data_IF_914618816130
#
_entry.id   IF_914618816130
#
_cell.length_a   1.000
_cell.length_b   1.000
_cell.length_c   1.000
_cell.angle_alpha   90.00
_cell.angle_beta   90.00
_cell.angle_gamma   90.00
#
_symmetry.space_group_name_H-M   'P 1'
#
loop_
_entity.id
_entity.type
_entity.pdbx_description
1 polymer ?
#
# COMPACT_ATOMS: atom_id res chain seq x y z
N UNK A 1 -5.19 -10.43 -4.13
CA UNK A 1 -5.58 -9.72 -4.80
C UNK A 1 -4.97 -9.61 -5.99
N UNK A 2 -5.98 -10.07 -7.32
CA UNK A 2 -5.48 -10.46 -8.55
C UNK A 2 -6.44 -8.63 -9.18
N UNK A 3 -5.23 -7.38 -8.97
CA UNK A 3 -5.42 -6.44 -9.37
C UNK A 3 -5.08 -6.65 -11.31
N UNK A 4 -5.95 -6.53 -11.93
CA UNK A 4 -5.81 -7.05 -13.87
C UNK A 4 -5.65 -5.63 -13.77
N UNK A 5 -4.07 -5.16 -15.13
CA UNK A 5 -3.98 -4.22 -15.81
C UNK A 5 -5.76 -3.84 -16.83
N UNK A 6 -5.92 -2.80 -16.51
CA UNK A 6 -6.28 -1.64 -17.10
C UNK A 6 -6.37 -0.55 -17.83
N UNK A 7 -6.09 -0.18 -19.16
CA UNK A 7 -5.79 1.09 -19.95
C UNK A 7 -5.48 2.36 -19.16
N UNK A 8 -4.81 3.12 -18.88
CA UNK A 8 -4.54 4.53 -18.27
C UNK A 8 -5.76 5.38 -18.90
N UNK A 9 -6.27 6.24 -17.89
CA UNK A 9 -7.67 7.20 -18.18
C UNK A 9 -9.04 6.51 -18.29
N UNK A 10 -9.26 5.32 -18.12
CA UNK A 10 -10.46 4.13 -18.56
C UNK A 10 -11.32 4.27 -17.08
N UNK A 11 -12.50 3.58 -17.65
CA UNK A 11 -13.38 3.62 -16.06
C UNK A 11 -13.34 2.42 -15.84
N UNK A 12 -12.65 1.29 -16.06
CA UNK A 12 -12.26 -0.17 -15.72
C UNK A 12 -11.13 0.05 -14.39
N UNK A 13 -10.07 1.12 -14.87
CA UNK A 13 -9.10 1.42 -13.82
C UNK A 13 -9.89 1.96 -12.68
N UNK A 14 -9.97 3.24 -13.16
CA UNK A 14 -10.82 4.15 -11.88
C UNK A 14 -11.95 2.94 -10.78
N UNK A 15 -12.99 2.27 -11.80
CA UNK A 15 -13.51 1.54 -10.88
C UNK A 15 -12.66 -0.08 -9.58
N UNK A 16 -11.65 -0.55 -10.67
CA UNK A 16 -10.66 -1.17 -9.84
C UNK A 16 -10.20 -0.05 -8.66
N UNK A 17 -9.62 0.61 -8.85
CA UNK A 17 -8.76 1.82 -7.80
C UNK A 17 -9.95 1.80 -6.52
N UNK A 18 -11.32 1.99 -6.72
CA UNK A 18 -12.23 2.17 -5.89
C UNK A 18 -12.45 0.88 -5.15
N UNK A 19 -12.86 -0.32 -5.72
CA UNK A 19 -12.64 -1.26 -4.94
C UNK A 19 -11.77 -1.62 -4.09
N UNK A 20 -10.45 -1.02 -4.49
CA UNK A 20 -8.78 -1.45 -3.44
C UNK A 20 -9.09 -0.47 -2.80
N UNK A 21 -9.69 0.77 -2.35
CA UNK A 21 -9.92 1.96 -1.81
C UNK A 21 -10.63 1.95 -0.52
N UNK A 22 -11.64 1.07 -0.43
CA UNK A 22 -12.56 0.63 0.03
C UNK A 22 -12.06 0.27 1.60
N UNK A 23 -10.82 -0.66 1.51
CA UNK A 23 -10.35 -1.34 2.72
C UNK A 23 -8.97 -1.04 2.83
N UNK A 24 -8.39 -0.35 2.04
CA UNK A 24 -6.74 0.48 2.08
C UNK A 24 -7.06 1.84 1.43
N UNK A 25 -5.61 2.82 2.37
CA UNK A 25 -5.42 3.70 1.66
C UNK A 25 -4.29 4.04 0.63
N UNK A 26 -3.89 3.21 -0.41
CA UNK A 26 -2.96 3.03 -1.24
C UNK A 26 -3.88 1.51 -2.04
N UNK A 27 -3.58 1.62 -3.47
CA UNK A 27 -3.40 0.66 -4.52
C UNK A 27 -2.39 0.47 -5.16
N UNK A 28 -1.74 -0.35 -5.58
CA UNK A 28 -0.83 -1.13 -6.51
C UNK A 28 -1.47 -0.84 -7.72
N UNK A 29 -1.04 -0.45 -8.94
CA UNK A 29 -1.69 -0.90 -10.52
C UNK A 29 -0.86 -1.25 -11.46
N UNK A 30 -1.17 -2.62 -11.86
CA UNK A 30 -0.50 -3.60 -12.59
C UNK A 30 0.26 -2.77 -13.73
N UNK A 31 1.45 -2.97 -13.90
CA UNK A 31 2.37 -2.38 -14.59
C UNK A 31 1.93 -0.95 -15.29
N UNK A 32 1.75 0.29 -13.94
CA UNK A 32 1.11 1.57 -13.93
C UNK A 32 2.03 2.40 -12.77
N UNK A 33 1.58 1.99 -11.24
CA UNK A 33 1.94 2.66 -10.18
C UNK A 33 1.33 2.67 -9.21
N UNK A 34 1.41 3.74 -8.72
CA UNK A 34 0.27 3.94 -7.04
C UNK A 34 -0.16 4.83 -6.92
N UNK A 35 -1.61 4.31 -6.39
CA UNK A 35 -2.56 5.31 -6.15
C UNK A 35 -2.35 5.81 -4.70
N UNK A 36 -2.53 6.62 -3.86
CA UNK A 36 -2.62 6.82 -2.29
C UNK A 36 -4.05 7.75 -1.92
N UNK A 37 -4.55 7.52 -1.21
CA UNK A 37 -5.85 8.43 -0.41
C UNK A 37 -5.62 8.54 0.78
N UNK A 38 -6.02 9.85 1.48
CA UNK A 38 -5.81 10.63 2.92
C UNK A 38 -6.85 11.47 2.85
N UNK A 39 -7.26 12.10 3.94
CA UNK A 39 -7.69 13.20 4.69
C UNK A 39 -7.66 14.69 4.00
N UNK A 40 -5.59 14.65 3.92
CA UNK A 40 -5.00 15.48 2.99
C UNK A 40 -4.00 14.66 2.53
N UNK A 41 -3.44 16.16 1.41
CA UNK A 41 -2.49 15.88 0.34
C UNK A 41 -1.27 15.29 1.47
N UNK A 42 -0.75 15.74 2.19
CA UNK A 42 0.55 15.86 3.00
C UNK A 42 0.37 14.04 3.94
N UNK A 43 -0.75 13.62 4.44
CA UNK A 43 -1.14 12.66 4.95
C UNK A 43 -1.01 11.17 3.31
N UNK A 44 -1.65 11.63 2.40
CA UNK A 44 -1.36 10.99 1.23
C UNK A 44 0.02 10.83 0.50
N UNK A 45 0.37 11.97 0.51
CA UNK A 45 1.86 11.68 -0.06
C UNK A 45 3.14 11.05 1.18
N UNK A 46 2.49 10.97 2.52
CA UNK A 46 3.53 10.36 3.28
C UNK A 46 3.52 8.84 3.31
N UNK A 47 2.23 8.38 3.37
CA UNK A 47 1.35 6.91 2.45
C UNK A 47 2.12 6.30 1.76
N UNK A 48 2.26 7.20 0.36
CA UNK A 48 3.14 6.79 -0.88
C UNK A 48 4.56 7.10 -0.70
N UNK A 49 5.30 7.67 0.06
CA UNK A 49 7.05 7.52 0.15
C UNK A 49 6.78 5.97 1.70
N UNK A 50 6.23 6.07 2.46
CA UNK A 50 6.14 4.31 2.79
C UNK A 50 6.28 3.51 1.62
N UNK A 51 4.88 3.36 0.94
CA UNK A 51 4.42 2.44 0.28
C UNK A 51 6.07 1.99 -0.65
N UNK A 52 6.41 3.13 -1.47
CA UNK A 52 7.67 3.20 -2.66
C UNK A 52 8.80 2.94 -1.08
N UNK A 53 9.74 2.89 0.00
CA UNK A 53 10.14 2.65 1.17
C UNK A 53 9.93 0.86 1.03
N UNK A 54 8.50 0.17 1.34
CA UNK A 54 8.56 -1.02 1.47
C UNK A 54 8.85 -1.74 0.44
N UNK A 55 8.22 -1.08 -0.79
CA UNK A 55 8.14 -1.64 -1.99
C UNK A 55 9.45 -2.17 -2.46
N UNK A 56 10.66 -0.87 -2.08
CA UNK A 56 12.06 -1.04 -3.02
C UNK A 56 12.54 -2.14 -1.56
N UNK A 57 12.46 -2.24 -0.23
CA UNK A 57 12.95 -3.00 0.83
C UNK A 57 12.34 -4.34 0.20
N UNK A 58 11.35 -4.48 0.16
CA UNK A 58 10.72 -6.15 -0.52
C UNK A 58 11.38 -6.19 -1.51
N UNK A 59 11.38 -5.75 -3.17
CA UNK A 59 12.15 -5.74 -4.27
C UNK A 59 13.59 -6.04 -3.63
N UNK A 60 14.38 -5.67 -3.18
CA UNK A 60 16.05 -6.01 -2.36
C UNK A 60 16.04 -6.99 -1.72
N UNK A 61 15.20 -7.28 -0.98
CA UNK A 61 15.00 -8.62 -0.26
C UNK A 61 14.65 -9.93 -1.40
N UNK A 62 13.79 -10.04 -2.24
CA UNK A 62 13.61 -10.53 -3.17
C UNK A 62 14.65 -10.78 -4.13
N UNK A 63 15.78 -10.11 -4.28
CA UNK A 63 16.71 -10.33 -5.15
C UNK A 63 17.78 -11.31 -4.75
N UNK A 64 17.71 -11.28 -3.44
CA UNK A 64 18.27 -12.20 -2.74
C UNK A 64 18.10 -13.37 -1.76
N UNK A 65 16.89 -13.91 -1.82
CA UNK A 65 15.90 -14.74 -1.71
C UNK A 65 14.79 -14.44 -0.86
N UNK A 66 14.10 -15.29 -0.12
CA UNK A 66 12.66 -14.90 0.47
C UNK A 66 12.48 -14.64 1.36
N UNK A 67 12.21 -12.94 1.61
CA UNK A 67 12.24 -12.73 3.07
C UNK A 67 10.67 -12.91 4.14
N UNK A 68 11.00 -13.32 5.47
CA UNK A 68 9.93 -13.50 6.21
C UNK A 68 9.08 -12.15 6.36
N UNK A 69 7.80 -12.75 5.74
CA UNK A 69 6.91 -11.93 5.88
C UNK A 69 5.87 -12.03 7.54
N UNK A 70 5.78 -10.91 7.93
CA UNK A 70 4.82 -10.92 9.21
C UNK A 70 3.68 -11.12 8.94
N UNK A 71 3.24 -12.37 10.12
CA UNK A 71 1.86 -12.58 10.07
C UNK A 71 0.88 -11.40 10.26
N UNK A 72 -0.38 -12.07 10.06
CA UNK A 72 -1.75 -10.90 10.43
C UNK A 72 -1.76 -10.81 11.70
N UNK A 73 -1.25 -11.34 12.47
CA UNK A 73 -1.30 -11.09 13.90
C UNK A 73 -0.24 -10.46 14.63
N UNK A 74 0.83 -10.03 13.71
CA UNK A 74 1.68 -9.38 14.50
C UNK A 74 1.93 -7.97 13.56
N UNK A 75 1.51 -7.57 12.22
CA UNK A 75 0.71 -6.46 11.90
C UNK A 75 -0.56 -6.23 12.80
N UNK A 76 -1.22 -6.78 13.40
CA UNK A 76 -2.58 -6.45 14.14
C UNK A 76 -1.78 -5.90 15.42
N UNK A 77 -0.46 -6.68 16.10
CA UNK A 77 0.05 -5.80 17.29
C UNK A 77 0.48 -4.54 16.78
N UNK A 78 1.60 -4.40 15.38
CA UNK A 78 2.22 -3.49 15.25
C UNK A 78 1.33 -2.31 15.09
N UNK A 79 -0.17 -2.73 14.40
CA UNK A 79 -0.62 -1.66 14.54
C UNK A 79 -1.54 -1.00 15.89
N UNK A 80 -1.20 -1.83 16.79
CA UNK A 80 -2.01 -1.28 18.27
C UNK A 80 -0.86 -0.28 18.77
N UNK A 81 0.55 -1.21 18.45
CA UNK A 81 1.17 0.04 19.02
C UNK A 81 1.64 0.99 18.41
N UNK A 82 1.20 1.43 17.15
CA UNK A 82 0.95 2.72 16.46
C UNK A 82 0.20 3.89 17.44
N UNK A 83 -0.95 2.89 17.76
CA UNK A 83 -2.19 4.03 18.38
C UNK A 83 -1.77 4.33 19.82
N UNK A 84 -0.42 3.49 20.21
CA UNK A 84 -0.27 4.36 21.56
C UNK A 84 0.90 5.21 21.59
N UNK A 85 1.52 5.41 20.33
CA UNK A 85 2.87 6.20 20.21
C UNK A 85 2.31 7.54 19.79
N UNK A 86 1.37 7.76 18.87
CA UNK A 86 0.41 9.05 18.78
C UNK A 86 0.38 9.61 20.00
N UNK A 87 0.00 9.27 21.28
CA UNK A 87 -0.57 9.68 22.58
C UNK A 87 0.63 10.10 23.63
N UNK A 88 1.82 10.02 22.92
CA UNK A 88 3.07 10.56 23.81
C UNK A 88 3.64 11.36 23.31
#
# INVERSE_FOLDING_TARGET
>A
MEETYATFGSKELAESILKSIENFNACLLANHGLVTVSANIDAAFATAKVIELVSRLYYQARCIGDPMILSGNEMKMVIKKFSTYDNL
#
